data_IF_286581754369
#
_entry.id   IF_286581754369
#
_cell.length_a   1.000
_cell.length_b   1.000
_cell.length_c   1.000
_cell.angle_alpha   90.00
_cell.angle_beta   90.00
_cell.angle_gamma   90.00
#
_symmetry.space_group_name_H-M   'P 1'
#
loop_
_entity.id
_entity.type
_entity.pdbx_description
1 polymer ?
#
# COMPACT_ATOMS: atom_id res chain seq x y z
N UNK A 1 56.99 -7.00 9.04
CA UNK A 1 56.39 -6.87 8.00
C UNK A 1 54.38 -7.53 8.57
N UNK A 2 54.54 -8.35 8.99
CA UNK A 2 53.61 -9.09 10.00
C UNK A 2 53.14 -8.34 11.05
N UNK A 3 53.90 -7.40 11.49
CA UNK A 3 52.97 -5.88 12.28
C UNK A 3 51.94 -4.97 11.49
N UNK A 4 51.70 -5.21 10.47
CA UNK A 4 51.00 -4.16 9.47
C UNK A 4 50.04 -4.96 9.10
N UNK A 5 50.26 -6.57 8.72
CA UNK A 5 48.83 -7.64 8.65
C UNK A 5 47.88 -7.70 10.05
N UNK A 6 48.49 -7.87 11.17
CA UNK A 6 47.96 -7.88 12.37
C UNK A 6 47.09 -6.56 12.40
N UNK A 7 47.45 -5.79 12.38
CA UNK A 7 46.78 -4.66 12.97
C UNK A 7 45.66 -4.51 11.52
N UNK A 8 45.50 -4.77 10.33
CA UNK A 8 45.08 -5.15 8.89
C UNK A 8 43.35 -5.90 9.59
N UNK A 9 44.02 -6.97 9.97
CA UNK A 9 43.30 -7.96 10.47
C UNK A 9 42.65 -7.70 11.94
N UNK A 10 43.13 -7.50 12.17
CA UNK A 10 42.03 -6.60 13.80
C UNK A 10 41.15 -5.66 13.78
N UNK A 11 41.44 -4.68 12.47
CA UNK A 11 40.60 -3.15 11.77
C UNK A 11 39.42 -4.55 11.30
N UNK A 12 39.82 -5.05 10.15
CA UNK A 12 38.68 -5.87 9.72
C UNK A 12 37.90 -6.99 10.11
N UNK A 13 38.67 -8.00 11.56
CA UNK A 13 37.72 -8.38 12.41
C UNK A 13 36.83 -7.71 13.28
N UNK A 14 37.14 -6.32 13.66
CA UNK A 14 36.45 -5.74 14.62
C UNK A 14 34.91 -4.90 13.58
N UNK A 15 35.65 -4.78 12.32
CA UNK A 15 34.41 -4.14 11.25
C UNK A 15 33.43 -5.42 11.21
N UNK A 16 33.88 -6.65 10.96
CA UNK A 16 33.04 -7.81 10.80
C UNK A 16 31.89 -7.87 12.17
N UNK A 17 32.54 -7.91 13.51
CA UNK A 17 31.95 -7.77 14.54
C UNK A 17 31.09 -6.89 14.88
N UNK A 18 31.60 -5.46 14.35
CA UNK A 18 30.49 -4.35 14.14
C UNK A 18 29.46 -4.42 13.16
N UNK A 19 29.42 -5.55 12.59
CA UNK A 19 28.74 -5.45 10.94
C UNK A 19 27.56 -6.21 11.85
N UNK A 20 27.72 -7.23 12.43
CA UNK A 20 27.04 -8.34 13.20
C UNK A 20 26.30 -7.64 14.37
N UNK A 21 26.98 -7.11 14.98
CA UNK A 21 26.35 -6.17 16.19
C UNK A 21 25.46 -5.21 15.68
N UNK A 22 25.25 -4.66 14.69
CA UNK A 22 24.89 -3.50 13.87
C UNK A 22 23.35 -4.29 13.26
N UNK A 23 23.49 -5.13 12.66
CA UNK A 23 22.75 -6.13 12.37
C UNK A 23 21.25 -6.85 13.49
N UNK A 24 22.19 -6.91 15.05
CA UNK A 24 21.51 -7.32 15.75
C UNK A 24 21.28 -6.77 17.21
N UNK A 25 21.94 -6.63 18.20
CA UNK A 25 22.01 -6.14 19.19
C UNK A 25 21.60 -4.45 19.22
N UNK A 26 22.28 -3.49 17.87
CA UNK A 26 22.46 -2.05 17.77
C UNK A 26 21.17 -1.99 16.74
N UNK A 27 20.57 -2.51 15.88
CA UNK A 27 19.77 -2.62 15.46
C UNK A 27 18.66 -1.26 15.30
N UNK A 28 18.47 -1.47 16.82
CA UNK A 28 16.81 -0.34 16.83
C UNK A 28 17.78 0.73 16.70
N UNK A 29 18.39 1.34 17.52
CA UNK A 29 19.17 2.69 17.45
C UNK A 29 20.00 2.94 16.64
N UNK A 30 20.53 2.22 15.56
CA UNK A 30 21.19 2.30 14.74
C UNK A 30 20.36 2.72 13.64
N UNK A 31 18.82 1.94 13.45
CA UNK A 31 18.05 2.27 12.87
C UNK A 31 17.06 3.87 13.14
N UNK A 32 16.49 4.29 14.30
CA UNK A 32 16.24 5.23 14.63
C UNK A 32 17.27 6.20 13.95
N UNK A 33 18.31 6.42 14.12
CA UNK A 33 19.69 7.47 13.75
C UNK A 33 19.36 7.46 12.55
N UNK A 34 19.75 6.20 11.69
CA UNK A 34 19.44 6.40 10.25
C UNK A 34 17.97 7.04 10.03
N UNK A 35 17.08 6.47 9.74
CA UNK A 35 15.70 6.91 9.57
C UNK A 35 15.86 8.37 9.60
N UNK A 36 16.35 9.09 10.85
CA UNK A 36 16.29 10.82 10.92
C UNK A 36 17.38 10.99 9.69
N UNK A 37 18.16 10.36 8.89
CA UNK A 37 19.10 11.42 8.04
C UNK A 37 18.70 10.57 6.67
N UNK A 38 17.44 9.59 6.56
CA UNK A 38 17.48 9.24 5.24
C UNK A 38 16.23 10.35 4.94
N UNK A 39 16.40 10.19 3.61
CA UNK A 39 14.74 11.25 2.62
C UNK A 39 13.77 10.46 3.15
N UNK A 40 12.91 11.57 3.01
CA UNK A 40 11.36 10.65 3.45
C UNK A 40 11.47 9.36 2.45
N UNK A 41 11.00 8.18 2.55
CA UNK A 41 10.91 7.08 1.31
C UNK A 41 10.14 5.89 2.39
N UNK A 42 9.28 5.24 1.80
CA UNK A 42 8.83 4.03 2.94
C UNK A 42 9.79 2.84 3.54
N UNK A 43 9.74 2.59 4.70
CA UNK A 43 11.07 2.27 5.20
C UNK A 43 11.10 0.78 5.18
N UNK A 44 10.00 -0.03 4.20
CA UNK A 44 10.19 -1.27 3.08
C UNK A 44 10.84 -1.39 2.64
N UNK A 45 11.30 -0.03 1.84
CA UNK A 45 12.54 -0.40 0.98
C UNK A 45 13.73 -0.04 1.26
N UNK A 46 13.95 0.46 2.40
CA UNK A 46 15.06 0.81 3.12
C UNK A 46 16.11 -0.22 3.28
N UNK A 47 17.46 -0.69 2.93
CA UNK A 47 18.08 -1.54 2.87
C UNK A 47 18.35 -2.13 4.39
N UNK A 48 18.35 -3.24 4.89
CA UNK A 48 18.62 -3.65 6.47
C UNK A 48 20.07 -3.85 6.79
N UNK A 49 20.87 -4.03 5.54
CA UNK A 49 22.06 -4.40 6.15
C UNK A 49 23.17 -2.24 6.43
N UNK A 50 22.24 -1.67 6.01
CA UNK A 50 22.82 -0.33 6.50
C UNK A 50 23.52 0.11 7.84
N UNK A 51 22.60 -0.51 8.80
CA UNK A 51 22.69 -0.58 10.43
C UNK A 51 24.05 -0.99 10.48
N UNK A 52 24.34 -2.54 10.02
CA UNK A 52 25.89 -3.32 10.07
C UNK A 52 26.58 -2.71 9.17
N UNK A 53 26.28 -1.79 8.34
CA UNK A 53 28.18 -1.23 7.69
C UNK A 53 28.04 0.04 8.38
N UNK A 54 27.03 0.70 9.31
CA UNK A 54 27.46 2.07 10.01
C UNK A 54 28.39 1.36 11.43
N UNK A 55 27.74 0.36 11.76
CA UNK A 55 28.14 -0.03 12.87
C UNK A 55 29.55 -0.91 13.03
N UNK A 56 29.98 -1.76 11.49
CA UNK A 56 31.19 -1.79 11.11
C UNK A 56 31.97 -0.71 10.85
N UNK A 57 31.83 0.70 10.08
CA UNK A 57 32.60 1.97 10.56
C UNK A 57 33.51 1.92 11.82
N UNK A 58 32.32 2.07 12.72
CA UNK A 58 32.33 2.37 14.17
C UNK A 58 33.52 1.44 14.84
N UNK A 59 32.89 0.27 14.93
CA UNK A 59 33.87 -0.67 15.16
C UNK A 59 35.31 -1.14 14.88
N UNK A 60 35.12 -0.53 13.07
CA UNK A 60 36.41 -0.34 12.66
C UNK A 60 37.60 0.49 13.58
N UNK A 61 36.85 1.68 13.66
CA UNK A 61 38.01 2.55 14.61
C UNK A 61 38.03 2.32 16.30
N UNK A 62 36.98 1.88 16.50
CA UNK A 62 37.43 1.31 17.80
C UNK A 62 39.21 0.17 18.21
N UNK A 63 38.42 -0.74 16.92
CA UNK A 63 39.50 -1.38 16.50
C UNK A 63 40.75 -1.32 16.53
N UNK A 64 41.03 -0.04 15.71
CA UNK A 64 42.24 0.45 15.16
C UNK A 64 42.54 1.19 16.22
N UNK A 65 41.69 1.72 17.26
CA UNK A 65 42.17 2.66 18.48
C UNK A 65 42.79 1.57 19.64
N UNK A 66 42.29 0.73 19.87
CA UNK A 66 42.10 -0.35 20.79
C UNK A 66 43.78 -0.93 20.23
N UNK A 67 43.52 -1.50 19.05
CA UNK A 67 45.20 -2.13 18.60
C UNK A 67 46.84 -0.91 18.72
N UNK A 68 46.00 0.30 18.94
CA UNK A 68 47.06 1.07 19.06
C UNK A 68 47.46 1.04 20.21
N UNK A 69 46.37 1.29 21.28
CA UNK A 69 46.50 1.52 22.92
C UNK A 69 46.98 -0.16 23.39
N UNK A 70 46.89 -1.32 22.73
CA UNK A 70 46.92 -2.36 23.67
C UNK A 70 48.22 -2.62 23.16
N UNK A 71 48.29 -2.70 22.08
CA UNK A 71 49.49 -3.98 20.95
C UNK A 71 50.53 -3.29 20.76
N UNK A 72 50.24 -1.97 20.39
CA UNK A 72 51.51 -1.32 20.03
C UNK A 72 52.07 -0.32 21.03
N UNK A 73 51.41 -0.26 22.17
CA UNK A 73 51.74 0.19 23.47
C UNK A 73 51.86 1.99 23.38
N UNK A 74 51.34 2.82 22.89
CA UNK A 74 51.21 3.90 21.58
C UNK A 74 51.11 4.62 23.02
N UNK A 75 51.81 5.77 24.20
CA UNK A 75 51.20 6.77 24.64
C UNK A 75 50.67 7.82 24.12
N UNK A 76 49.28 7.97 24.33
CA UNK A 76 48.82 9.38 23.66
C UNK A 76 49.58 10.28 23.88
N UNK A 77 50.60 11.12 24.58
CA UNK A 77 51.15 11.95 24.54
C UNK A 77 52.13 11.95 23.55
N UNK A 78 52.95 11.26 23.05
CA UNK A 78 54.00 10.77 22.10
C UNK A 78 53.47 10.68 20.93
N UNK A 79 52.04 10.08 20.51
CA UNK A 79 51.23 9.29 18.98
C UNK A 79 49.94 10.20 19.33
N UNK A 80 50.50 11.10 19.56
CA UNK A 80 48.85 12.14 19.36
C UNK A 80 48.13 12.60 17.50
N UNK A 81 49.20 12.29 16.93
CA UNK A 81 48.47 12.01 15.15
C UNK A 81 47.72 11.00 15.33
N UNK A 82 48.13 9.79 15.36
CA UNK A 82 47.41 8.63 15.58
C UNK A 82 46.44 8.58 15.98
N UNK A 83 46.17 9.04 17.20
CA UNK A 83 44.77 9.41 17.81
C UNK A 83 43.96 9.62 17.53
N UNK A 84 44.38 10.79 17.14
CA UNK A 84 43.79 12.06 16.38
C UNK A 84 43.04 11.64 15.13
N UNK A 85 43.93 10.50 14.43
CA UNK A 85 43.19 10.00 13.26
C UNK A 85 42.13 8.96 13.24
N UNK A 86 42.34 8.03 14.43
CA UNK A 86 41.35 7.26 14.88
C UNK A 86 40.10 8.42 15.39
N UNK A 87 40.12 8.85 16.45
CA UNK A 87 39.03 9.80 16.97
C UNK A 87 37.99 10.37 15.56
N UNK A 88 39.25 10.86 14.89
CA UNK A 88 38.61 11.90 13.57
C UNK A 88 37.81 10.27 12.53
N UNK A 89 38.39 9.22 12.40
CA UNK A 89 37.77 8.69 11.54
C UNK A 89 36.46 7.71 11.86
N UNK A 90 36.25 7.73 13.52
CA UNK A 90 35.26 7.01 14.29
C UNK A 90 33.87 8.01 13.73
N UNK A 91 34.33 9.66 13.73
CA UNK A 91 33.80 10.70 13.47
C UNK A 91 32.98 10.97 12.15
N UNK A 92 34.06 10.38 11.67
CA UNK A 92 33.67 10.97 9.42
C UNK A 92 33.48 10.21 8.96
N UNK A 93 33.84 8.41 9.37
CA UNK A 93 33.16 7.67 8.38
C UNK A 93 31.88 6.96 8.64
N UNK A 94 31.18 7.38 10.02
CA UNK A 94 30.24 6.32 9.97
C UNK A 94 29.03 7.75 9.46
N UNK A 95 29.59 9.47 9.34
CA UNK A 95 28.45 10.51 8.64
C UNK A 95 28.43 10.65 7.25
N UNK A 96 30.02 9.92 6.52
CA UNK A 96 30.27 9.90 5.00
C UNK A 96 29.07 8.50 4.42
N UNK A 97 29.42 7.35 5.55
CA UNK A 97 28.23 6.38 5.29
C UNK A 97 26.84 6.37 5.43
N UNK A 98 26.38 7.62 6.35
CA UNK A 98 25.15 8.06 5.78
C UNK A 98 24.77 9.03 5.13
N UNK A 99 25.47 9.49 4.89
CA UNK A 99 25.34 10.53 3.20
C UNK A 99 25.64 9.72 2.02
N UNK A 100 26.19 8.66 2.34
CA UNK A 100 26.00 7.66 1.14
C UNK A 100 24.63 7.05 0.79
N UNK A 101 24.02 6.19 2.00
CA UNK A 101 22.73 5.40 2.29
C UNK A 101 21.62 7.23 1.87
N UNK A 102 22.57 7.93 1.87
CA UNK A 102 21.06 9.13 1.60
C UNK A 102 20.68 9.02 -0.09
N UNK A 103 22.14 9.46 -0.38
CA UNK A 103 22.23 9.49 -2.52
C UNK A 103 21.52 7.95 -2.37
N UNK A 104 22.20 6.83 -2.02
CA UNK A 104 21.31 5.70 -2.63
C UNK A 104 20.12 5.18 -2.37
N UNK A 105 19.37 6.13 -1.13
CA UNK A 105 18.23 5.85 -1.12
C UNK A 105 17.20 6.55 -2.15
N UNK A 106 17.89 8.24 -2.29
CA UNK A 106 17.22 8.79 -3.00
C UNK A 106 16.89 8.45 -4.45
N UNK A 107 18.62 7.66 -5.22
CA UNK A 107 18.42 7.05 -6.57
C UNK A 107 17.72 6.01 -6.57
N UNK A 108 16.96 5.71 -5.93
CA UNK A 108 16.47 4.06 -5.79
C UNK A 108 15.19 4.55 -5.87
N UNK A 109 14.75 5.27 -5.23
CA UNK A 109 13.32 5.91 -5.13
C UNK A 109 13.43 7.19 -6.61
N UNK A 110 13.74 7.42 -7.29
CA UNK A 110 14.08 8.41 -8.64
C UNK A 110 13.64 7.61 -9.26
N UNK A 111 14.94 6.60 -9.38
CA UNK A 111 15.19 5.05 -10.87
C UNK A 111 13.93 4.30 -10.71
N UNK A 112 12.97 4.24 -9.55
CA UNK A 112 11.81 3.89 -9.82
C UNK A 112 10.90 4.37 -10.12
N UNK A 113 10.50 6.24 -9.51
CA UNK A 113 9.45 6.79 -9.88
C UNK A 113 9.64 7.50 -11.32
N UNK A 114 10.93 7.67 -12.05
CA UNK A 114 11.21 7.44 -13.43
C UNK A 114 10.83 6.79 -14.18
N UNK A 115 10.49 5.23 -13.49
CA UNK A 115 9.88 4.40 -14.50
C UNK A 115 8.51 4.09 -14.57
N UNK A 116 7.92 3.53 -15.63
CA UNK A 116 6.39 3.01 -15.91
C UNK A 116 6.15 1.94 -14.81
N UNK A 117 4.95 2.23 -14.05
CA UNK A 117 4.53 1.41 -13.32
C UNK A 117 4.57 -0.14 -13.39
N UNK A 118 4.57 -1.52 -13.27
CA UNK A 118 4.36 -2.86 -13.24
C UNK A 118 2.99 -3.30 -12.78
N UNK A 119 2.49 -2.47 -12.14
CA UNK A 119 1.28 -2.93 -11.77
C UNK A 119 0.58 -1.86 -10.88
N UNK A 120 -1.07 -1.80 -11.09
CA UNK A 120 -1.76 -0.89 -10.07
C UNK A 120 -3.40 -1.38 -9.30
N UNK A 121 -2.95 -0.95 -8.48
CA UNK A 121 -4.51 -1.57 -7.29
C UNK A 121 -4.92 -0.24 -7.17
N UNK A 122 -6.02 0.03 -7.39
CA UNK A 122 -6.80 1.26 -7.04
C UNK A 122 -8.26 0.41 -5.98
N UNK A 123 -8.49 0.91 -5.03
CA UNK A 123 -9.73 0.84 -3.94
C UNK A 123 -10.67 2.05 -3.47
N UNK A 124 -11.68 2.50 -3.91
CA UNK A 124 -12.50 3.23 -3.66
C UNK A 124 -12.71 3.12 -2.08
N UNK A 125 -12.61 4.02 -1.68
CA UNK A 125 -13.22 4.23 0.27
C UNK A 125 -14.54 3.95 -0.21
N UNK A 126 -15.65 4.38 -1.21
CA UNK A 126 -17.21 4.26 -1.02
C UNK A 126 -17.46 3.95 -2.83
N UNK A 127 -18.31 3.24 -2.79
CA UNK A 127 -19.33 2.67 -2.26
C UNK A 127 -18.46 1.17 -1.53
N UNK A 128 -18.65 0.93 -0.18
CA UNK A 128 -17.65 -0.70 0.52
C UNK A 128 -19.23 -1.06 1.11
N UNK A 129 -18.82 -2.32 0.82
CA UNK A 129 -19.79 -3.79 1.96
C UNK A 129 -18.93 -4.64 2.27
N UNK A 130 -19.58 -4.32 4.04
CA UNK A 130 -18.77 -5.17 4.98
C UNK A 130 -19.73 -6.25 5.78
N UNK A 131 -19.56 -7.57 5.26
CA UNK A 131 -19.69 -8.70 5.91
C UNK A 131 -19.07 -8.98 7.08
N UNK A 132 -19.58 -9.22 8.39
CA UNK A 132 -19.07 -9.30 9.22
C UNK A 132 -18.75 -10.71 9.82
N UNK A 133 -17.80 -11.11 9.61
CA UNK A 133 -17.53 -13.19 10.22
C UNK A 133 -17.59 -12.98 11.83
N UNK A 134 -17.00 -11.78 12.90
CA UNK A 134 -16.65 -11.98 13.88
C UNK A 134 -17.46 -10.54 14.06
N UNK A 135 -17.33 -10.06 15.72
CA UNK A 135 -17.47 -8.71 16.33
C UNK A 135 -16.41 -7.80 15.74
N UNK A 136 -15.14 -8.65 15.57
CA UNK A 136 -13.47 -7.65 15.20
C UNK A 136 -12.99 -8.00 14.14
N UNK A 137 -14.09 -8.60 12.79
CA UNK A 137 -13.11 -9.27 11.59
C UNK A 137 -14.56 -9.36 10.33
N UNK A 138 -14.02 -8.72 9.54
CA UNK A 138 -15.21 -8.63 8.34
C UNK A 138 -13.94 -8.93 6.74
N UNK A 139 -15.01 -9.30 6.19
CA UNK A 139 -14.71 -9.25 4.27
C UNK A 139 -15.45 -8.22 4.00
N UNK A 140 -14.60 -7.23 3.02
CA UNK A 140 -15.07 -5.96 2.50
C UNK A 140 -15.08 -6.19 0.81
N UNK A 141 -16.27 -5.82 0.78
CA UNK A 141 -16.23 -5.79 -0.97
C UNK A 141 -16.80 -4.13 -1.72
N UNK A 142 -16.53 -4.15 -2.48
CA UNK A 142 -16.24 -2.26 -3.17
C UNK A 142 -15.93 -2.42 -4.60
N UNK A 143 -15.82 -0.96 -4.52
CA UNK A 143 -15.58 -0.75 -5.93
C UNK A 143 -13.70 -0.92 -5.90
N UNK A 144 -13.11 -1.82 -7.09
CA UNK A 144 -11.64 -1.33 -7.22
C UNK A 144 -11.11 -1.83 -8.92
N UNK A 145 -9.87 -1.54 -8.99
CA UNK A 145 -9.44 -1.63 -10.05
C UNK A 145 -7.93 -2.30 -9.69
N UNK A 146 -7.95 -3.48 -10.40
CA UNK A 146 -6.28 -3.82 -10.87
C UNK A 146 -5.80 -4.48 -12.36
N UNK A 147 -4.75 -3.43 -12.31
CA UNK A 147 -4.03 -3.65 -13.58
C UNK A 147 -2.60 -3.81 -13.11
N UNK A 148 -2.62 -5.12 -14.68
CA UNK A 148 -1.32 -6.06 -13.98
C UNK A 148 -1.03 -6.40 -15.93
N UNK A 149 0.75 -5.90 -16.14
CA UNK A 149 0.88 -6.10 -17.21
C UNK A 149 0.42 -5.33 -18.95
N UNK A 150 -0.61 -4.43 -18.35
CA UNK A 150 -1.22 -3.94 -19.69
C UNK A 150 -0.31 -2.43 -20.08
N UNK A 151 0.60 -2.63 -20.57
CA UNK A 151 1.61 -1.24 -20.91
C UNK A 151 0.86 -0.24 -21.52
N UNK A 152 -0.38 0.17 -21.94
CA UNK A 152 -0.44 1.51 -22.85
C UNK A 152 -0.97 1.87 -21.07
N UNK A 153 -1.75 1.30 -20.99
CA UNK A 153 -2.94 2.11 -19.29
C UNK A 153 -1.49 2.27 -18.21
N UNK A 154 -0.66 1.22 -18.12
CA UNK A 154 0.54 1.61 -17.21
C UNK A 154 1.31 2.62 -17.41
N UNK A 155 1.73 3.10 -18.87
CA UNK A 155 2.47 3.99 -19.50
C UNK A 155 1.95 5.52 -18.93
N UNK A 156 -0.02 5.76 -19.26
CA UNK A 156 -0.47 6.77 -19.05
C UNK A 156 -0.60 7.11 -17.37
N UNK A 157 -0.58 6.21 -16.42
CA UNK A 157 -0.57 6.37 -15.30
C UNK A 157 0.88 6.80 -15.02
N UNK A 158 1.95 6.08 -15.19
CA UNK A 158 3.28 6.36 -15.39
C UNK A 158 3.16 8.14 -15.57
N UNK A 159 3.07 8.46 -16.87
CA UNK A 159 3.38 9.99 -17.18
C UNK A 159 2.29 10.60 -16.00
N UNK A 160 1.20 10.95 -15.51
CA UNK A 160 0.16 11.26 -14.73
C UNK A 160 1.29 11.36 -13.51
N UNK A 161 1.32 10.49 -13.28
CA UNK A 161 2.10 9.98 -11.58
C UNK A 161 3.34 11.15 -11.60
N UNK A 162 4.46 11.08 -12.61
CA UNK A 162 5.42 11.78 -12.82
C UNK A 162 5.15 13.48 -12.65
N UNK A 163 3.78 14.08 -12.65
CA UNK A 163 3.74 15.12 -13.10
C UNK A 163 2.89 15.85 -12.02
N UNK A 164 3.29 14.50 -10.69
CA UNK A 164 2.18 15.18 -9.29
C UNK A 164 3.39 16.45 -8.49
N UNK A 165 2.68 17.66 -8.07
CA UNK A 165 3.65 17.97 -7.44
C UNK A 165 3.73 18.41 -6.06
N UNK A 166 4.51 18.18 -5.53
CA UNK A 166 4.75 18.56 -3.80
C UNK A 166 4.28 19.64 -3.58
N UNK A 167 3.28 20.00 -2.77
CA UNK A 167 2.79 21.06 -2.55
C UNK A 167 3.17 20.85 -0.65
N UNK A 168 3.58 20.45 -0.07
CA UNK A 168 3.72 20.11 1.49
C UNK A 168 4.20 18.55 2.02
N UNK A 169 5.25 19.28 2.67
CA UNK A 169 6.05 18.01 3.78
C UNK A 169 5.68 18.80 5.42
N UNK A 170 4.76 17.68 5.55
CA UNK A 170 4.24 18.00 7.53
C UNK A 170 4.91 16.98 7.79
N UNK A 171 4.69 17.19 9.65
CA UNK A 171 4.59 16.05 11.11
C UNK A 171 3.62 16.35 11.45
N UNK A 172 2.28 17.65 10.87
CA UNK A 172 1.27 17.84 11.86
C UNK A 172 0.12 16.55 11.19
N UNK A 173 -0.52 15.38 11.73
CA UNK A 173 -1.53 15.05 11.43
C UNK A 173 -3.27 15.29 11.47
N UNK A 174 -3.13 17.06 11.32
CA UNK A 174 -4.87 17.83 11.72
C UNK A 174 -4.95 18.36 10.43
N UNK A 175 -4.23 17.77 9.31
CA UNK A 175 -4.46 18.49 8.35
C UNK A 175 -4.74 17.22 7.38
N UNK A 176 -4.77 15.89 7.73
CA UNK A 176 -5.42 15.31 6.60
C UNK A 176 -6.35 15.38 5.98
N UNK A 177 -6.34 14.20 4.41
CA UNK A 177 -7.28 14.61 3.29
C UNK A 177 -8.63 13.93 3.98
N UNK A 178 -9.80 14.79 4.50
CA UNK A 178 -10.57 14.58 5.76
C UNK A 178 -11.89 13.73 4.83
N UNK A 179 -11.85 13.20 3.68
CA UNK A 179 -12.37 12.35 2.78
C UNK A 179 -11.89 12.07 1.84
N UNK A 180 -11.21 11.08 1.46
CA UNK A 180 -10.53 9.86 0.71
C UNK A 180 -11.32 9.41 -0.16
N UNK A 181 -11.36 9.62 -1.28
CA UNK A 181 -12.20 9.32 -2.55
C UNK A 181 -11.49 7.52 -2.41
N UNK A 182 -10.37 7.15 -2.45
CA UNK A 182 -9.49 6.10 -2.77
C UNK A 182 -8.23 5.86 -2.16
N UNK A 183 -7.80 4.85 -2.30
CA UNK A 183 -5.99 4.60 -1.99
C UNK A 183 -5.79 3.63 -3.41
N UNK A 184 -4.27 4.49 -3.73
CA UNK A 184 -3.84 3.42 -4.57
C UNK A 184 -2.77 3.19 -4.04
N UNK A 185 -2.52 1.68 -4.30
CA UNK A 185 -1.20 0.97 -4.54
C UNK A 185 -0.68 1.13 -5.97
N UNK A 186 0.67 1.00 -6.32
CA UNK A 186 1.77 1.60 -7.35
C UNK A 186 2.97 0.75 -7.27
N UNK A 187 3.06 0.00 -7.98
CA UNK A 187 4.26 -1.16 -7.96
C UNK A 187 5.14 -0.97 -9.15
N UNK A 188 6.27 -0.91 -8.91
CA UNK A 188 7.66 -0.46 -9.90
C UNK A 188 8.62 -1.74 -9.98
N UNK A 189 9.46 -2.12 -10.77
CA UNK A 189 10.14 -2.89 -10.78
C UNK A 189 11.61 -2.54 -11.61
N UNK A 190 12.21 -1.24 -11.38
CA UNK A 190 13.49 -0.57 -11.98
C UNK A 190 14.41 -2.12 -11.56
N UNK A 191 14.92 -2.37 -13.31
CA UNK A 191 15.97 -3.38 -13.36
C UNK A 191 15.82 -4.57 -12.53
N UNK A 192 14.49 -5.18 -12.63
CA UNK A 192 13.56 -6.24 -11.64
C UNK A 192 13.69 -5.82 -10.20
N UNK A 193 14.08 -4.79 -9.46
CA UNK A 193 14.27 -4.80 -8.58
C UNK A 193 12.86 -3.88 -7.83
N UNK A 194 12.23 -5.05 -6.75
CA UNK A 194 10.43 -4.84 -6.65
C UNK A 194 10.81 -2.88 -5.44
N UNK A 195 10.12 -2.43 -5.85
CA UNK A 195 9.79 -0.72 -5.31
C UNK A 195 8.62 -0.63 -5.23
N UNK A 196 7.41 0.14 -4.14
CA UNK A 196 5.86 0.10 -3.98
C UNK A 196 5.78 1.48 -3.79
N UNK A 197 4.94 2.18 -4.04
CA UNK A 197 4.59 3.49 -3.35
C UNK A 197 3.16 3.45 -2.93
N UNK A 198 2.26 3.74 -2.01
CA UNK A 198 0.73 3.85 -1.70
C UNK A 198 0.78 5.22 -1.35
N UNK A 199 -0.39 5.67 -2.42
CA UNK A 199 -1.23 7.17 -2.58
C UNK A 199 -2.33 6.81 -1.79
N UNK A 200 -2.86 7.68 -1.07
CA UNK A 200 -4.47 7.90 -0.59
C UNK A 200 -4.40 8.97 -1.65
N UNK A 201 -5.50 9.10 -2.14
CA UNK A 201 -6.31 10.11 -2.81
C UNK A 201 -7.88 11.17 -2.50
N UNK A 202 -8.06 12.11 -2.76
CA UNK A 202 -9.45 13.06 -2.47
C UNK A 202 -9.32 14.17 -3.54
N UNK A 203 -10.04 14.10 -4.77
CA UNK A 203 -10.25 15.71 -5.55
C UNK A 203 -9.13 15.68 -5.77
N UNK A 204 -7.84 16.34 -6.34
CA UNK A 204 -6.87 17.32 -7.14
C UNK A 204 -5.72 17.04 -6.06
N UNK A 205 -6.02 16.22 -4.78
CA UNK A 205 -4.96 16.21 -4.19
C UNK A 205 -4.81 14.88 -3.86
N UNK A 206 -3.31 14.35 -3.78
CA UNK A 206 -2.53 12.92 -2.95
C UNK A 206 -1.73 13.06 -1.80
N UNK A 207 -1.88 11.82 -1.20
CA UNK A 207 -1.27 12.28 0.52
C UNK A 207 -0.28 10.91 0.48
N UNK A 208 0.84 10.72 0.62
CA UNK A 208 1.66 9.75 1.10
C UNK A 208 1.95 9.84 2.56
N UNK A 209 2.30 8.89 3.27
CA UNK A 209 3.10 8.51 4.84
C UNK A 209 4.38 8.09 4.19
N UNK A 210 5.69 9.09 4.45
CA UNK A 210 6.50 8.51 4.54
C UNK A 210 7.60 8.27 5.82
N UNK A 211 8.68 8.00 6.00
CA UNK A 211 9.40 7.33 7.54
C UNK A 211 9.83 8.92 8.43
N UNK A 212 9.60 8.52 9.61
CA UNK A 212 9.07 9.18 10.71
C UNK A 212 7.60 9.64 10.66
N UNK A 213 6.89 8.96 9.94
CA UNK A 213 5.32 9.95 9.85
C UNK A 213 5.31 10.93 8.98
N UNK A 214 6.04 11.53 7.91
CA UNK A 214 6.20 12.56 7.73
C UNK A 214 5.10 11.92 6.19
N UNK A 215 4.27 13.61 6.30
CA UNK A 215 3.00 13.54 5.09
C UNK A 215 3.43 14.28 4.13
N UNK A 216 3.12 13.44 3.04
CA UNK A 216 3.64 14.44 1.58
C UNK A 216 2.30 14.55 1.07
N UNK A 217 2.34 15.91 0.86
CA UNK A 217 0.95 16.21 -0.26
C UNK A 217 1.41 16.75 -1.59
N UNK A 218 0.71 16.35 -2.53
CA UNK A 218 1.12 16.27 -3.77
C UNK A 218 -0.35 16.96 -4.77
N UNK A 219 -0.09 17.37 -5.53
CA UNK A 219 -1.69 17.97 -6.23
C UNK A 219 -1.21 17.39 -8.17
N UNK A 220 -1.99 16.80 -8.08
CA UNK A 220 -2.15 16.23 -10.13
C UNK A 220 -3.73 16.26 -10.27
N UNK A 221 -3.86 17.03 -11.56
CA UNK A 221 -5.17 17.07 -12.35
C UNK A 221 -5.19 16.21 -13.53
N UNK A 222 -3.85 15.70 -14.03
CA UNK A 222 -3.73 14.39 -15.15
C UNK A 222 -3.99 13.32 -14.12
N UNK A 223 -3.30 12.91 -13.21
CA UNK A 223 -3.87 11.74 -12.35
C UNK A 223 -5.38 11.69 -11.97
N UNK A 224 -5.98 12.65 -11.27
CA UNK A 224 -7.26 13.02 -11.47
C UNK A 224 -8.43 12.72 -12.26
N UNK A 225 -7.74 13.23 -13.44
CA UNK A 225 -8.86 12.88 -14.81
C UNK A 225 -8.58 11.15 -15.01
N UNK A 226 -7.25 10.70 -15.11
CA UNK A 226 -7.31 9.28 -15.27
C UNK A 226 -8.17 8.71 -14.07
N UNK A 227 -8.42 8.79 -12.88
CA UNK A 227 -8.81 8.02 -11.67
C UNK A 227 -10.64 8.12 -12.18
N UNK A 228 -11.26 9.42 -12.42
CA UNK A 228 -12.15 9.93 -12.57
C UNK A 228 -12.74 9.46 -13.68
N UNK A 229 -11.83 9.04 -14.89
CA UNK A 229 -12.17 8.49 -16.29
C UNK A 229 -12.66 6.55 -15.90
N UNK A 230 -11.67 5.96 -15.00
CA UNK A 230 -12.12 4.66 -14.44
C UNK A 230 -13.59 4.72 -13.46
N UNK A 231 -13.55 5.85 -12.75
CA UNK A 231 -14.55 5.91 -11.76
C UNK A 231 -15.95 5.88 -12.43
N UNK A 232 -16.30 6.42 -13.55
CA UNK A 232 -16.91 6.30 -14.70
C UNK A 232 -16.99 5.29 -15.30
N UNK A 233 -16.21 4.16 -15.82
CA UNK A 233 -16.54 2.76 -16.49
C UNK A 233 -16.64 1.95 -15.17
N UNK A 234 -16.34 2.28 -14.09
CA UNK A 234 -16.96 1.25 -13.08
C UNK A 234 -18.73 1.53 -13.03
N UNK A 235 -18.96 2.98 -12.79
CA UNK A 235 -20.42 3.01 -12.71
C UNK A 235 -21.17 2.56 -14.39
N UNK A 236 -20.55 1.79 -15.20
CA UNK A 236 -21.24 1.23 -16.54
C UNK A 236 -21.57 -0.16 -15.44
N UNK A 237 -22.61 -0.48 -15.98
CA UNK A 237 -23.13 -1.96 -15.84
C UNK A 237 -22.56 -2.87 -16.92
N UNK A 238 -22.94 -2.47 -18.26
CA UNK A 238 -22.24 -3.52 -19.19
C UNK A 238 -20.98 -3.39 -19.26
N UNK A 239 -20.01 -3.17 -18.53
CA UNK A 239 -18.45 -3.37 -18.15
C UNK A 239 -18.21 -4.62 -17.49
N UNK A 240 -19.48 -4.97 -16.89
CA UNK A 240 -19.06 -6.79 -16.14
C UNK A 240 -19.90 -7.24 -17.19
N UNK A 241 -19.36 -8.81 -16.78
CA UNK A 241 -19.20 -9.89 -17.37
C UNK A 241 -19.56 -11.27 -16.51
N UNK A 242 -19.43 -10.69 -15.34
CA UNK A 242 -19.53 -11.74 -14.01
C UNK A 242 -20.21 -11.78 -12.95
N UNK A 243 -20.66 -12.22 -11.95
CA UNK A 243 -20.33 -12.00 -10.78
C UNK A 243 -20.67 -13.01 -9.80
N UNK A 244 -20.73 -12.81 -8.31
CA UNK A 244 -20.56 -13.29 -7.30
C UNK A 244 -21.60 -13.07 -6.11
N UNK A 245 -22.70 -14.18 -5.78
CA UNK A 245 -23.44 -13.87 -4.68
C UNK A 245 -22.82 -13.60 -3.55
N UNK A 246 -22.86 -13.01 -2.42
CA UNK A 246 -22.50 -12.13 -1.17
C UNK A 246 -23.58 -12.62 -0.03
N UNK A 247 -23.66 -13.27 1.29
CA UNK A 247 -24.55 -13.56 2.01
C UNK A 247 -24.04 -14.20 3.33
N UNK A 248 -24.49 -13.59 4.50
CA UNK A 248 -23.78 -14.22 5.86
C UNK A 248 -24.56 -15.64 5.67
N UNK A 249 -25.40 -16.07 5.26
CA UNK A 249 -25.71 -17.40 5.27
C UNK A 249 -23.81 -18.52 4.72
N UNK A 250 -23.33 -17.75 3.39
CA UNK A 250 -22.05 -18.23 3.83
C UNK A 250 -20.85 -18.27 4.21
N UNK A 251 -21.04 -17.95 5.38
CA UNK A 251 -20.01 -17.79 6.93
C UNK A 251 -19.84 -19.26 6.77
N UNK A 252 -18.55 -19.61 6.61
CA UNK A 252 -18.02 -21.37 7.51
C UNK A 252 -16.87 -20.98 8.83
N UNK A 253 -17.24 -20.87 9.86
CA UNK A 253 -16.42 -20.34 10.78
C UNK A 253 -15.70 -19.28 10.38
N UNK A 254 -14.45 -18.34 10.53
CA UNK A 254 -13.83 -17.57 10.55
C UNK A 254 -13.73 -17.25 8.61
N UNK A 255 -14.49 -17.66 7.97
CA UNK A 255 -14.20 -17.68 6.51
C UNK A 255 -15.62 -17.21 5.90
N UNK A 256 -15.47 -16.43 5.24
CA UNK A 256 -17.02 -16.04 3.77
C UNK A 256 -16.88 -16.94 2.55
N UNK A 257 -17.52 -17.64 2.83
CA UNK A 257 -17.63 -18.07 1.26
C UNK A 257 -18.39 -17.23 0.17
N UNK A 258 -18.09 -17.14 -0.88
CA UNK A 258 -18.68 -16.50 -2.02
C UNK A 258 -19.13 -17.72 -3.21
N UNK A 259 -20.36 -17.43 -3.92
CA UNK A 259 -21.08 -18.18 -4.67
C UNK A 259 -20.76 -17.59 -5.74
N UNK A 260 -20.18 -18.13 -7.03
CA UNK A 260 -20.01 -17.73 -8.41
C UNK A 260 -21.95 -17.97 -9.15
N UNK A 261 -22.30 -16.69 -9.68
CA UNK A 261 -23.74 -16.60 -10.23
C UNK A 261 -23.38 -17.46 -11.43
N UNK A 262 -24.61 -18.51 -12.07
CA UNK A 262 -25.07 -18.87 -13.44
C UNK A 262 -25.37 -17.59 -14.22
N UNK A 263 -24.73 -17.82 -16.02
CA UNK A 263 -24.71 -16.46 -16.73
C UNK A 263 -26.16 -16.01 -16.88
N UNK A 264 -27.28 -17.00 -16.57
CA UNK A 264 -28.65 -16.47 -17.10
C UNK A 264 -28.73 -15.85 -15.43
N UNK A 265 -28.70 -16.06 -14.64
CA UNK A 265 -28.85 -15.14 -13.16
C UNK A 265 -28.32 -14.17 -13.20
N UNK A 266 -26.83 -13.87 -13.71
CA UNK A 266 -25.99 -12.53 -13.89
C UNK A 266 -26.73 -11.62 -14.79
N UNK A 267 -27.61 -12.44 -16.48
CA UNK A 267 -28.23 -11.48 -17.32
C UNK A 267 -29.41 -11.42 -16.68
N UNK A 268 -30.20 -11.91 -15.99
CA UNK A 268 -31.57 -11.20 -15.48
C UNK A 268 -31.18 -10.37 -14.19
N UNK A 269 -30.12 -10.04 -13.12
CA UNK A 269 -29.56 -9.24 -12.27
C UNK A 269 -29.32 -8.13 -13.39
N UNK A 270 -28.59 -7.90 -14.07
CA UNK A 270 -28.14 -6.87 -14.96
C UNK A 270 -29.43 -6.03 -15.84
N UNK A 271 -30.34 -7.13 -16.27
CA UNK A 271 -31.65 -6.49 -17.43
C UNK A 271 -32.49 -5.80 -16.32
N UNK A 272 -32.69 -6.19 -15.04
CA UNK A 272 -33.46 -5.72 -13.80
C UNK A 272 -33.14 -4.58 -13.37
N UNK A 273 -31.82 -4.32 -13.36
CA UNK A 273 -31.16 -2.85 -13.42
C UNK A 273 -31.56 -1.56 -14.23
N UNK A 274 -32.35 -1.26 -14.93
CA UNK A 274 -32.45 -0.74 -16.02
C UNK A 274 -33.52 0.81 -15.81
N UNK A 275 -33.53 1.51 -16.38
CA UNK A 275 -34.17 2.82 -15.99
C UNK A 275 -35.66 2.70 -15.77
N UNK A 276 -36.17 1.51 -16.27
CA UNK A 276 -37.58 1.56 -15.80
C UNK A 276 -38.07 0.63 -14.06
N UNK A 277 -37.17 0.69 -13.92
CA UNK A 277 -37.27 -0.12 -12.60
C UNK A 277 -36.59 1.01 -11.46
N UNK A 278 -36.00 2.25 -11.86
CA UNK A 278 -35.51 3.37 -11.14
C UNK A 278 -36.38 3.36 -9.87
N UNK A 279 -36.05 3.93 -9.03
CA UNK A 279 -37.05 4.36 -7.72
C UNK A 279 -36.52 5.33 -6.81
N UNK A 280 -37.00 5.79 -6.06
CA UNK A 280 -36.58 6.82 -4.77
C UNK A 280 -37.15 6.30 -3.51
N UNK A 281 -36.09 4.86 -2.85
CA UNK A 281 -37.37 4.54 -1.62
C UNK A 281 -37.37 5.25 -0.73
N UNK A 282 -38.11 4.94 0.12
CA UNK A 282 -38.56 5.56 1.50
C UNK A 282 -37.63 5.92 2.24
N UNK A 283 -37.14 7.17 3.08
CA UNK A 283 -36.03 7.55 3.54
C UNK A 283 -35.41 6.72 4.67
N UNK A 284 -36.47 5.73 5.42
CA UNK A 284 -35.57 4.95 6.47
C UNK A 284 -35.08 3.47 5.68
N UNK A 285 -35.11 3.20 4.57
CA UNK A 285 -34.49 2.12 3.26
C UNK A 285 -33.04 3.10 2.97
N UNK A 286 -33.34 4.17 2.64
CA UNK A 286 -31.75 4.95 1.86
C UNK A 286 -31.06 5.31 2.94
N UNK A 287 -31.50 5.33 4.18
CA UNK A 287 -30.50 5.53 5.43
C UNK A 287 -29.72 4.36 5.85
N UNK A 288 -30.44 3.15 5.76
CA UNK A 288 -29.84 1.94 5.82
C UNK A 288 -29.12 1.52 5.10
N UNK A 289 -29.19 2.25 3.65
CA UNK A 289 -28.24 1.71 2.76
C UNK A 289 -26.96 2.23 3.17
N UNK A 290 -27.23 3.81 3.06
CA UNK A 290 -26.62 4.49 3.08
C UNK A 290 -25.19 4.04 4.63
N UNK A 291 -26.34 4.08 5.53
CA UNK A 291 -25.02 2.92 6.93
C UNK A 291 -24.19 1.79 6.43
N UNK A 292 -24.56 0.75 5.37
CA UNK A 292 -23.94 0.01 5.14
C UNK A 292 -22.95 0.38 3.77
N UNK A 293 -22.92 1.17 3.03
CA UNK A 293 -22.34 1.25 1.96
C UNK A 293 -21.22 2.33 2.73
N UNK A 294 -20.98 2.83 3.58
CA UNK A 294 -20.02 4.08 4.10
C UNK A 294 -19.32 3.54 5.18
N UNK A 295 -19.41 1.71 5.47
CA UNK A 295 -18.55 1.05 6.07
C UNK A 295 -19.25 1.41 7.95
N UNK A 296 -20.17 2.36 8.02
CA UNK A 296 -20.42 2.50 9.49
C UNK A 296 -21.45 1.24 10.21
N UNK A 297 -21.95 0.74 9.65
CA UNK A 297 -22.52 -0.70 9.87
C UNK A 297 -22.06 -1.81 8.93
N UNK A 298 -21.54 -2.75 9.66
CA UNK A 298 -21.40 -4.09 9.00
C UNK A 298 -22.60 -5.19 8.92
N UNK A 299 -22.99 -5.66 7.72
CA UNK A 299 -24.01 -6.60 7.97
C UNK A 299 -23.72 -8.18 8.51
N UNK A 300 -24.30 -8.14 9.47
CA UNK A 300 -24.45 -9.38 10.44
C UNK A 300 -25.32 -10.48 10.05
N UNK A 301 -24.82 -11.81 10.91
CA UNK A 301 -25.80 -12.94 10.85
C UNK A 301 -27.34 -12.26 11.23
N UNK A 302 -27.61 -11.17 11.86
CA UNK A 302 -28.74 -10.45 12.18
C UNK A 302 -29.68 -9.78 10.86
N UNK A 303 -28.92 -9.39 9.96
CA UNK A 303 -29.37 -8.87 8.77
C UNK A 303 -29.42 -10.26 7.39
N UNK A 304 -30.36 -11.07 8.05
CA UNK A 304 -30.46 -11.82 7.00
C UNK A 304 -31.50 -11.60 5.32
N UNK A 305 -32.23 -10.58 5.27
CA UNK A 305 -32.11 -10.06 4.65
C UNK A 305 -31.35 -9.43 3.17
N UNK A 306 -30.00 -8.67 3.48
CA UNK A 306 -29.17 -8.43 2.86
C UNK A 306 -28.25 -9.24 2.39
N UNK A 307 -27.86 -8.87 0.72
CA UNK A 307 -27.25 -9.82 -0.16
C UNK A 307 -26.83 -8.98 -1.01
N UNK A 308 -24.82 -8.75 -1.38
CA UNK A 308 -24.05 -8.10 -1.98
C UNK A 308 -23.90 -8.93 -3.45
N UNK A 309 -23.86 -8.20 -4.24
CA UNK A 309 -23.39 -8.79 -5.83
C UNK A 309 -22.41 -8.51 -6.10
N UNK A 310 -21.12 -8.98 -6.51
CA UNK A 310 -20.01 -8.50 -6.41
C UNK A 310 -19.46 -9.13 -7.93
N UNK A 311 -19.40 -7.46 -8.79
CA UNK A 311 -19.22 -7.68 -10.07
C UNK A 311 -18.11 -8.07 -10.55
N UNK A 312 -17.72 -8.45 -12.04
CA UNK A 312 -15.84 -8.22 -12.67
C UNK A 312 -16.72 -8.11 -14.04
N UNK A 313 -15.45 -7.17 -14.58
CA UNK A 313 -15.09 -7.62 -15.70
C UNK A 313 -14.46 -8.64 -16.41
N UNK A 314 -14.27 -9.76 -16.03
CA UNK A 314 -13.50 -10.76 -15.68
C UNK A 314 -14.52 -12.12 -15.59
N UNK A 315 -14.16 -13.23 -16.13
CA UNK A 315 -15.04 -14.59 -15.98
C UNK A 315 -14.10 -15.15 -14.31
N UNK A 316 -14.59 -15.83 -13.87
CA UNK A 316 -14.77 -16.06 -12.03
C UNK A 316 -13.21 -16.91 -12.44
N UNK A 317 -13.09 -17.50 -13.71
CA UNK A 317 -11.86 -18.45 -13.62
C UNK A 317 -10.26 -17.83 -14.23
N UNK A 318 -11.05 -16.59 -14.22
CA UNK A 318 -9.63 -15.82 -15.51
C UNK A 318 -8.26 -15.51 -15.16
N UNK A 319 -7.19 -15.92 -15.29
CA UNK A 319 -6.28 -15.73 -14.48
C UNK A 319 -5.82 -14.32 -15.01
N UNK A 320 -5.56 -13.24 -13.25
CA UNK A 320 -5.29 -11.92 -13.92
C UNK A 320 -4.28 -11.50 -14.75
N UNK A 321 -3.58 -12.71 -15.44
CA UNK A 321 -1.95 -12.30 -15.95
C UNK A 321 -1.87 -11.41 -16.94
N UNK A 322 -3.03 -10.72 -17.69
CA UNK A 322 -2.26 -9.89 -18.82
C UNK A 322 -3.43 -8.74 -19.22
N UNK A 323 -4.39 -8.47 -17.88
CA UNK A 323 -5.54 -7.32 -18.31
C UNK A 323 -5.85 -6.16 -16.63
N UNK A 324 -7.11 -5.70 -17.34
CA UNK A 324 -7.38 -4.26 -16.18
C UNK A 324 -8.46 -5.65 -15.43
N UNK A 325 -8.61 -5.65 -14.13
CA UNK A 325 -9.88 -6.26 -13.69
C UNK A 325 -10.50 -4.80 -13.10
N UNK A 326 -11.93 -5.15 -13.41
CA UNK A 326 -12.77 -4.17 -12.83
C UNK A 326 -13.81 -4.71 -11.49
N UNK A 327 -13.88 -4.26 -10.28
CA UNK A 327 -14.52 -5.04 -9.41
C UNK A 327 -15.42 -3.77 -8.68
N UNK A 328 -16.89 -4.51 -8.71
CA UNK A 328 -17.61 -3.34 -7.88
C UNK A 328 -18.52 -3.66 -7.24
N UNK A 329 -19.59 -3.57 -6.78
CA UNK A 329 -20.78 -3.97 -5.61
C UNK A 329 -22.13 -3.78 -6.25
N UNK A 330 -23.18 -4.46 -6.10
CA UNK A 330 -24.20 -4.12 -5.68
C UNK A 330 -25.19 -4.55 -4.44
N UNK A 331 -25.88 -3.60 -3.51
CA UNK A 331 -26.33 -4.09 -2.40
C UNK A 331 -28.14 -4.26 -3.12
N UNK A 332 -28.46 -5.19 -2.16
CA UNK A 332 -29.84 -5.93 -2.09
C UNK A 332 -30.37 -6.28 -0.53
N UNK A 333 -31.87 -5.27 -0.43
CA UNK A 333 -32.34 -5.81 -0.10
C UNK A 333 -33.61 -7.05 -0.42
N UNK A 334 -33.65 -7.83 0.58
CA UNK A 334 -34.64 -8.90 -0.10
C UNK A 334 -35.66 -8.39 0.70
N UNK A 335 -36.44 -7.91 1.67
CA UNK A 335 -37.36 -7.76 2.25
C UNK A 335 -38.01 -6.50 1.54
N UNK A 336 -37.65 -5.56 1.59
CA UNK A 336 -37.80 -4.33 0.63
C UNK A 336 -37.74 -4.31 -0.72
N UNK A 337 -37.33 -5.37 -1.57
CA UNK A 337 -37.11 -5.46 -2.80
C UNK A 337 -36.24 -4.18 -3.43
N UNK A 338 -35.70 -3.68 -2.81
CA UNK A 338 -34.77 -2.33 -3.18
C UNK A 338 -33.14 -3.18 -3.60
N UNK A 339 -32.54 -3.10 -4.79
CA UNK A 339 -31.35 -2.97 -5.12
C UNK A 339 -30.64 -1.22 -5.25
N UNK A 340 -29.39 -1.40 -5.07
CA UNK A 340 -28.67 -0.11 -5.09
C UNK A 340 -27.31 -0.06 -5.84
N UNK A 341 -27.37 0.42 -6.76
CA UNK A 341 -25.84 0.60 -7.61
C UNK A 341 -25.73 2.07 -7.97
N UNK A 342 -24.17 2.51 -8.14
CA UNK A 342 -23.43 3.62 -8.40
C UNK A 342 -24.87 5.00 -7.78
N UNK A 343 -25.16 4.89 -6.56
CA UNK A 343 -26.20 6.36 -5.75
C UNK A 343 -27.48 6.10 -6.53
N UNK A 344 -28.15 4.93 -7.32
CA UNK A 344 -29.54 4.46 -8.07
C UNK A 344 -29.87 3.62 -7.14
N UNK A 345 -31.38 3.41 -7.08
CA UNK A 345 -32.34 3.00 -6.13
C UNK A 345 -32.68 2.01 -7.61
N UNK A 346 -32.96 0.85 -7.37
CA UNK A 346 -34.00 0.08 -8.38
C UNK A 346 -34.81 -0.37 -7.58
N UNK A 347 -36.30 -0.34 -7.65
CA UNK A 347 -37.19 -1.45 -7.31
C UNK A 347 -37.41 -3.12 -8.43
N UNK A 348 -37.05 -4.03 -7.38
CA UNK A 348 -36.80 -4.89 -8.47
C UNK A 348 -37.11 -6.61 -7.45
N UNK A 349 -37.40 -7.41 -7.99
CA UNK A 349 -37.64 -8.65 -7.09
C UNK A 349 -36.44 -9.24 -7.84
N UNK A 350 -35.69 -10.09 -7.30
CA UNK A 350 -34.09 -10.66 -7.38
C UNK A 350 -34.34 -12.01 -6.86
N UNK A 351 -35.57 -12.58 -6.19
CA UNK A 351 -35.63 -13.47 -5.24
C UNK A 351 -35.44 -14.65 -5.78
N UNK A 352 -35.30 -14.77 -7.06
CA UNK A 352 -35.35 -16.23 -8.23
C UNK A 352 -33.78 -16.48 -8.01
N UNK A 353 -32.63 -15.23 -8.24
CA UNK A 353 -31.10 -15.49 -8.40
C UNK A 353 -30.55 -15.79 -6.79
N UNK A 354 -31.33 -15.88 -6.11
CA UNK A 354 -30.98 -15.74 -4.21
C UNK A 354 -30.79 -17.20 -4.25
N UNK A 355 -29.77 -17.32 -3.39
CA UNK A 355 -29.50 -18.90 -3.14
C UNK A 355 -29.16 -18.94 -1.36
N UNK A 356 -29.95 -19.25 -1.09
CA UNK A 356 -29.81 -20.04 0.67
C UNK A 356 -29.11 -21.15 0.88
N UNK A 357 -28.36 -21.43 1.79
CA UNK A 357 -27.31 -22.50 1.83
C UNK A 357 -28.54 -23.22 2.77
N UNK A 358 -29.19 -24.16 2.75
CA UNK A 358 -29.87 -24.97 3.15
C UNK A 358 -29.14 -25.49 4.53
#
# INVERSE_FOLDING_TARGET
MTLKIDKMIAVGGSALLGYYLGLSILRSLLWKVLLWTLPPINTRHTPRFYTGLIAATIAASIGYLLYIWLVDKWSIGRYKKQYASGLTALILLPLITMGSFRIHTVSIVKNAEASTPTGLHLRFEEPTVVFQITETSGTVFGKSIRLQDHQALLETFGTALQQLTLIEVSNDPQNIITKPQGTLWIDYRPQGKWYSKIITWGQDTFEEFSTNQKRLLYQGNELEAVLEEFNRQLATLTNYVSGKVIHTSFIDGDFLETKAMPQEDFEFLLANLSEDHKTSPEGSVASRFEEVLNNREGISKQDNNFYAFSLSNQPADASLERDILLENVILYDDEEKVAWFEEVYYEVDLSSILVKKE
#
